data_IF_210881373191
#
_entry.id   IF_210881373191
#
_cell.length_a   1.000
_cell.length_b   1.000
_cell.length_c   1.000
_cell.angle_alpha   90.00
_cell.angle_beta   90.00
_cell.angle_gamma   90.00
#
_symmetry.space_group_name_H-M   'P 1'
#
loop_
_entity.id
_entity.type
_entity.pdbx_description
1 polymer ?
#
# COMPACT_ATOMS: atom_id res chain seq x y z
N UNK A 1 -14.66 58.81 -24.96
CA UNK A 1 -13.38 57.88 -24.86
C UNK A 1 -13.68 57.72 -23.63
N UNK A 2 -14.63 56.89 -23.13
CA UNK A 2 -14.79 56.64 -21.25
C UNK A 2 -14.70 55.16 -20.78
N UNK A 3 -13.78 55.47 -20.11
CA UNK A 3 -13.38 53.88 -19.11
C UNK A 3 -14.40 53.15 -19.09
N UNK A 4 -13.92 51.93 -20.12
CA UNK A 4 -14.12 50.23 -19.55
C UNK A 4 -13.31 49.87 -19.19
N UNK A 5 -12.25 50.28 -18.48
CA UNK A 5 -10.71 49.70 -17.94
C UNK A 5 -11.47 48.98 -16.22
N UNK A 6 -12.30 50.34 -15.86
CA UNK A 6 -12.83 49.82 -14.21
C UNK A 6 -14.06 48.21 -14.08
N UNK A 7 -14.52 47.81 -14.95
CA UNK A 7 -15.12 47.04 -15.45
C UNK A 7 -14.49 45.70 -15.50
N UNK A 8 -13.37 45.69 -16.70
CA UNK A 8 -12.84 44.56 -16.60
C UNK A 8 -11.81 44.63 -15.32
N UNK A 9 -11.40 45.09 -14.65
CA UNK A 9 -10.91 44.78 -13.39
C UNK A 9 -11.06 44.68 -12.24
N UNK A 10 -12.23 45.17 -12.10
CA UNK A 10 -13.49 44.58 -11.06
C UNK A 10 -14.01 42.86 -11.47
N UNK A 11 -14.62 42.60 -12.65
CA UNK A 11 -14.69 41.13 -13.47
C UNK A 11 -13.21 40.17 -12.91
N UNK A 12 -12.20 40.63 -13.12
CA UNK A 12 -11.09 39.72 -12.90
C UNK A 12 -10.84 39.87 -11.49
N UNK A 13 -10.96 40.87 -10.21
CA UNK A 13 -10.94 40.25 -9.34
C UNK A 13 -12.12 39.34 -8.78
N UNK A 14 -13.40 39.97 -8.94
CA UNK A 14 -14.37 38.83 -8.76
C UNK A 14 -14.06 37.16 -9.11
N UNK A 15 -13.93 37.02 -10.63
CA UNK A 15 -13.30 35.76 -10.79
C UNK A 15 -11.84 35.09 -10.16
N UNK A 16 -10.80 35.63 -9.72
CA UNK A 16 -9.84 35.63 -8.75
C UNK A 16 -10.63 35.25 -7.49
N UNK A 17 -11.53 35.87 -6.78
CA UNK A 17 -12.05 35.55 -4.98
C UNK A 17 -12.60 34.41 -5.43
N UNK A 18 -13.72 34.08 -6.61
CA UNK A 18 -14.35 32.94 -6.81
C UNK A 18 -13.83 31.52 -7.28
N UNK A 19 -12.23 31.97 -7.26
CA UNK A 19 -11.12 31.09 -7.76
C UNK A 19 -10.56 30.33 -6.34
N UNK A 20 -10.34 31.17 -5.91
CA UNK A 20 -9.94 30.75 -4.53
C UNK A 20 -10.77 29.60 -3.35
N UNK A 21 -11.91 30.02 -3.39
CA UNK A 21 -12.91 28.73 -2.97
C UNK A 21 -12.18 27.38 -3.73
N UNK A 22 -12.08 27.24 -5.11
CA UNK A 22 -11.93 25.92 -5.57
C UNK A 22 -10.09 25.55 -5.90
N UNK A 23 -9.12 26.34 -4.95
CA UNK A 23 -8.17 26.16 -4.51
C UNK A 23 -8.30 24.65 -3.73
N UNK A 24 -7.72 23.55 -4.08
CA UNK A 24 -8.03 22.44 -3.30
C UNK A 24 -7.26 22.88 -2.10
N UNK A 25 -7.40 22.49 -1.20
CA UNK A 25 -7.10 22.60 0.76
C UNK A 25 -5.81 22.35 0.80
N UNK A 26 -5.43 20.78 -0.04
CA UNK A 26 -4.48 20.03 -0.04
C UNK A 26 -4.36 19.03 -1.33
N UNK A 27 -3.72 20.25 -2.13
CA UNK A 27 -3.20 19.45 -3.31
C UNK A 27 -2.29 18.19 -3.29
N UNK A 28 -1.54 18.23 -2.63
CA UNK A 28 -0.43 17.07 -2.77
C UNK A 28 -0.97 16.15 -1.42
N UNK A 29 -2.08 15.95 -0.83
CA UNK A 29 -1.98 15.11 -0.10
C UNK A 29 -3.62 14.10 -0.46
N UNK A 30 -4.34 14.96 -1.30
CA UNK A 30 -5.10 14.04 -2.89
C UNK A 30 -4.48 13.68 -3.80
N UNK A 31 -3.49 14.25 -4.23
CA UNK A 31 -2.65 13.54 -5.10
C UNK A 31 -2.01 12.46 -4.98
N UNK A 32 -1.81 12.02 -3.60
CA UNK A 32 -1.26 10.96 -2.68
C UNK A 32 -2.29 9.87 -1.90
N UNK A 33 -3.28 10.31 -2.60
CA UNK A 33 -4.26 9.51 -1.94
C UNK A 33 -4.09 8.17 -2.12
N UNK A 34 -4.10 6.98 -1.52
CA UNK A 34 -4.03 5.92 -1.61
C UNK A 34 -2.26 5.20 -1.87
N UNK A 35 -1.63 5.77 -2.29
CA UNK A 35 -0.40 5.61 -2.54
C UNK A 35 0.48 4.56 -1.75
N UNK A 36 0.36 4.38 -0.15
CA UNK A 36 1.11 3.72 0.44
C UNK A 36 0.65 2.56 0.60
N UNK A 37 -0.66 2.00 0.35
CA UNK A 37 -1.61 1.16 0.06
C UNK A 37 -1.08 0.57 -1.08
N UNK A 38 -1.09 0.82 -2.71
CA UNK A 38 -0.42 0.87 -3.32
C UNK A 38 0.61 0.41 -4.00
N UNK A 39 1.55 1.11 -2.83
CA UNK A 39 3.13 0.88 -2.78
C UNK A 39 3.20 -0.56 -2.02
N UNK A 40 2.48 -0.96 -0.73
CA UNK A 40 3.09 -2.49 0.15
C UNK A 40 2.13 -3.30 -0.63
N UNK A 41 1.01 -3.39 -1.44
CA UNK A 41 0.64 -4.23 -2.52
C UNK A 41 1.81 -4.46 -3.44
N UNK A 42 2.07 -3.38 -4.32
CA UNK A 42 3.21 -3.68 -5.45
C UNK A 42 4.33 -4.71 -4.82
N UNK A 43 4.84 -4.53 -3.39
CA UNK A 43 5.98 -4.62 -2.97
C UNK A 43 5.22 -6.59 -1.72
N UNK A 44 4.35 -6.66 -1.76
CA UNK A 44 3.87 -7.89 -1.49
C UNK A 44 3.50 -8.78 -2.48
N UNK A 45 3.24 -8.17 -4.25
CA UNK A 45 2.62 -9.08 -5.11
C UNK A 45 3.81 -9.72 -5.48
N UNK A 46 3.70 -10.99 -5.09
CA UNK A 46 5.11 -12.11 -5.75
C UNK A 46 4.93 -12.10 -7.17
N UNK A 47 4.07 -12.13 -8.00
CA UNK A 47 3.94 -12.04 -9.07
C UNK A 47 2.52 -11.20 -9.99
N UNK A 48 2.90 -10.35 -10.07
CA UNK A 48 1.41 -9.21 -10.81
C UNK A 48 1.31 -10.01 -11.92
N UNK A 49 1.92 -10.60 -12.82
CA UNK A 49 1.41 -11.52 -14.00
C UNK A 49 0.73 -12.68 -13.96
N UNK A 50 0.41 -12.52 -12.91
CA UNK A 50 0.15 -14.31 -12.53
C UNK A 50 -1.52 -14.81 -13.27
N UNK A 51 -2.60 -13.78 -13.59
CA UNK A 51 -3.61 -13.95 -14.34
C UNK A 51 -3.29 -14.28 -15.57
N UNK A 52 -2.44 -13.71 -16.18
CA UNK A 52 -1.79 -13.93 -17.76
C UNK A 52 -1.13 -15.89 -18.04
N UNK A 53 -1.23 -16.41 -16.73
CA UNK A 53 -0.66 -17.70 -17.16
C UNK A 53 -2.32 -18.69 -16.96
N UNK A 54 -2.21 -19.26 -18.58
CA UNK A 54 -3.32 -19.96 -18.54
C UNK A 54 -3.07 -21.99 -18.19
N UNK A 55 -1.50 -22.06 -17.98
CA UNK A 55 -1.52 -23.40 -17.16
C UNK A 55 -2.26 -23.53 -16.59
N UNK A 56 -2.60 -24.95 -15.96
CA UNK A 56 -3.11 -25.60 -15.16
C UNK A 56 -2.69 -25.70 -14.29
N UNK A 57 -3.42 -25.03 -12.69
CA UNK A 57 -2.68 -25.32 -11.34
C UNK A 57 -2.66 -26.83 -10.85
N UNK A 58 -1.62 -27.56 -10.99
CA UNK A 58 -2.04 -28.98 -10.73
C UNK A 58 -1.65 -29.19 -9.89
N UNK A 59 -1.66 -28.17 -8.54
CA UNK A 59 -1.89 -28.46 -7.36
C UNK A 59 -0.87 -29.40 -6.40
N UNK A 60 -0.81 -30.03 -5.11
CA UNK A 60 0.02 -30.65 -4.81
C UNK A 60 0.20 -32.22 -5.26
N UNK A 61 1.41 -32.30 -4.99
CA UNK A 61 0.95 -34.23 -5.27
C UNK A 61 0.26 -34.91 -3.81
N UNK A 62 0.21 -36.26 -3.77
CA UNK A 62 -0.66 -36.81 -2.74
C UNK A 62 0.22 -37.29 -2.03
N UNK A 63 1.79 -37.35 -1.87
CA UNK A 63 2.38 -37.53 -0.77
C UNK A 63 2.85 -36.40 0.12
N UNK A 64 2.96 -35.10 -0.86
CA UNK A 64 3.24 -33.96 -0.13
C UNK A 64 1.87 -33.46 0.39
N UNK A 65 0.74 -34.10 0.20
CA UNK A 65 -0.34 -33.53 1.15
C UNK A 65 -0.45 -34.49 2.00
N UNK A 66 -0.36 -35.28 2.04
CA UNK A 66 -0.26 -36.42 3.27
C UNK A 66 0.96 -35.75 4.49
N UNK A 67 1.81 -35.62 3.58
CA UNK A 67 3.17 -34.94 4.30
C UNK A 67 2.73 -33.64 5.51
N UNK A 68 2.05 -32.96 4.28
CA UNK A 68 1.38 -31.50 4.95
C UNK A 68 0.25 -31.51 6.32
N UNK A 69 -0.52 -32.88 6.06
CA UNK A 69 -1.32 -33.28 6.97
C UNK A 69 -1.01 -33.51 8.37
N UNK A 70 -0.03 -34.56 7.95
CA UNK A 70 0.83 -35.22 8.85
C UNK A 70 1.46 -34.26 10.04
N UNK A 71 2.63 -32.90 9.44
CA UNK A 71 3.23 -31.82 9.91
C UNK A 71 2.15 -31.41 10.44
N UNK A 72 0.96 -30.74 10.36
CA UNK A 72 -0.59 -30.16 10.81
C UNK A 72 -0.26 -30.99 12.17
N UNK A 73 -1.23 -32.19 12.25
CA UNK A 73 -1.34 -32.91 12.99
C UNK A 73 -0.49 -32.93 14.24
N UNK A 74 1.14 -33.48 13.61
CA UNK A 74 1.93 -33.70 14.87
C UNK A 74 2.29 -31.97 15.34
N UNK A 75 2.01 -30.83 15.02
CA UNK A 75 2.01 -29.48 15.52
C UNK A 75 1.25 -29.43 16.54
N UNK A 76 0.17 -29.88 17.02
CA UNK A 76 -0.48 -30.05 17.91
C UNK A 76 -0.20 -30.88 19.04
N UNK A 77 0.66 -32.45 18.55
CA UNK A 77 1.02 -33.02 19.82
C UNK A 77 2.45 -32.88 20.15
N UNK A 78 3.27 -32.36 19.62
CA UNK A 78 4.70 -31.74 19.78
C UNK A 78 4.40 -30.31 19.56
N UNK A 79 4.15 -29.24 20.43
CA UNK A 79 4.29 -27.76 20.31
C UNK A 79 5.04 -27.43 19.81
N UNK A 80 5.58 -26.56 18.22
CA UNK A 80 7.01 -26.11 18.10
C UNK A 80 7.30 -25.49 19.18
N UNK A 81 8.39 -25.38 19.60
CA UNK A 81 9.22 -24.47 21.06
C UNK A 81 8.93 -23.18 20.68
N UNK A 82 8.36 -22.21 21.90
CA UNK A 82 7.90 -21.09 21.87
C UNK A 82 9.37 -20.55 21.30
N UNK A 83 9.37 -20.03 20.27
CA UNK A 83 10.41 -19.07 19.71
C UNK A 83 11.56 -18.90 20.38
N UNK A 84 12.81 -19.11 20.08
CA UNK A 84 13.83 -18.49 20.28
C UNK A 84 14.40 -16.77 20.17
N UNK A 85 13.87 -16.09 20.62
CA UNK A 85 14.07 -14.93 20.85
C UNK A 85 15.00 -14.53 20.23
N UNK A 86 15.35 -14.42 19.00
CA UNK A 86 15.96 -13.45 18.33
C UNK A 86 16.38 -11.96 18.77
N UNK A 87 17.31 -12.14 20.11
CA UNK A 87 17.03 -10.53 20.38
C UNK A 87 17.89 -9.46 19.49
N UNK A 88 17.31 -9.04 18.49
CA UNK A 88 17.60 -7.67 17.53
C UNK A 88 17.18 -6.73 18.35
N UNK A 89 17.89 -6.79 19.53
CA UNK A 89 17.91 -5.70 20.80
C UNK A 89 19.26 -5.05 21.29
N UNK A 90 20.19 -4.70 20.32
CA UNK A 90 21.39 -3.61 20.76
C UNK A 90 21.72 -3.94 22.09
N UNK A 91 22.44 -4.69 22.58
CA UNK A 91 23.27 -4.80 23.46
C UNK A 91 24.42 -3.58 23.25
N UNK A 92 24.53 -2.50 23.10
CA UNK A 92 25.33 -1.58 23.23
C UNK A 92 25.95 -1.30 24.80
N UNK A 93 26.83 -1.76 25.13
CA UNK A 93 27.82 -1.07 26.52
C UNK A 93 28.80 -2.33 26.47
N UNK A 94 29.50 -2.10 25.38
CA UNK A 94 30.91 -2.76 25.70
C UNK A 94 31.77 -1.68 26.58
N UNK A 95 32.79 -2.20 27.16
CA UNK A 95 34.13 -1.65 27.65
C UNK A 95 34.39 -0.23 26.95
#
# INVERSE_FOLDING_TARGET
>A
MKRTIPGVAVLAAFAALLGGCAIPATPSYDAKFGEAVRQAQALQTLNPDAGKNSDPVTGIDGESGKAAIDRYQESFRTPPRSFEVFDIGGGLSGQ
#
